data_IF_396020577710
#
_entry.id   IF_396020577710
#
_cell.length_a   1.000
_cell.length_b   1.000
_cell.length_c   1.000
_cell.angle_alpha   90.00
_cell.angle_beta   90.00
_cell.angle_gamma   90.00
#
_symmetry.space_group_name_H-M   'P 1'
#
loop_
_entity.id
_entity.type
_entity.pdbx_description
1 polymer ?
#
# COMPACT_ATOMS: atom_id res chain seq x y z
N UNK A 1 -18.24 16.76 30.54
CA UNK A 1 -17.39 16.36 31.71
C UNK A 1 -17.93 17.95 32.83
N UNK A 2 -17.92 16.89 33.82
CA UNK A 2 -18.48 17.65 35.05
C UNK A 2 -17.04 17.24 36.10
N UNK A 3 -16.82 18.65 36.83
CA UNK A 3 -16.23 18.80 37.77
C UNK A 3 -16.35 19.18 39.26
N UNK A 4 -16.91 17.88 39.99
CA UNK A 4 -17.44 18.08 41.46
C UNK A 4 -16.53 18.51 42.67
N UNK A 5 -16.12 19.78 43.00
CA UNK A 5 -15.10 19.76 44.23
C UNK A 5 -16.27 19.78 45.65
N UNK A 6 -15.78 18.78 46.24
CA UNK A 6 -16.17 18.55 47.70
C UNK A 6 -14.97 18.40 48.27
N UNK A 7 -14.44 18.86 49.34
CA UNK A 7 -12.81 18.89 50.36
C UNK A 7 -11.89 18.64 49.43
N UNK A 8 -11.53 19.93 48.33
CA UNK A 8 -9.84 19.59 48.27
C UNK A 8 -9.80 18.43 46.89
N UNK A 9 -10.14 17.46 46.72
CA UNK A 9 -10.16 16.49 46.04
C UNK A 9 -11.10 16.86 44.25
N UNK A 10 -10.17 16.93 43.49
CA UNK A 10 -11.09 17.28 42.40
C UNK A 10 -11.20 15.72 41.41
N UNK A 11 -12.77 15.02 41.26
CA UNK A 11 -13.20 14.13 40.77
C UNK A 11 -13.76 14.30 39.68
N UNK A 12 -13.19 13.69 38.62
CA UNK A 12 -12.97 13.74 36.94
C UNK A 12 -14.09 12.91 36.81
N UNK A 13 -15.23 13.20 36.29
CA UNK A 13 -16.44 12.48 36.54
C UNK A 13 -16.60 12.56 34.53
N UNK A 14 -16.41 11.15 34.00
CA UNK A 14 -16.72 11.54 32.50
C UNK A 14 -18.15 11.28 32.30
N UNK A 15 -18.69 12.51 31.52
CA UNK A 15 -20.24 12.04 30.89
C UNK A 15 -20.63 11.13 30.21
N UNK A 16 -21.74 10.78 30.08
CA UNK A 16 -22.62 9.30 29.72
C UNK A 16 -21.81 9.31 28.26
N UNK A 17 -21.82 10.53 27.48
CA UNK A 17 -21.14 10.61 26.28
C UNK A 17 -19.89 10.02 26.37
N UNK A 18 -18.65 10.69 26.89
CA UNK A 18 -17.30 10.57 26.97
C UNK A 18 -17.51 8.82 27.48
N UNK A 19 -18.00 8.68 28.11
CA UNK A 19 -18.03 6.68 29.00
C UNK A 19 -18.09 6.18 27.67
N UNK A 20 -19.40 6.37 26.94
CA UNK A 20 -19.67 5.47 25.28
C UNK A 20 -18.48 5.96 24.40
N UNK A 21 -18.33 6.91 24.36
CA UNK A 21 -17.07 6.81 23.23
C UNK A 21 -15.60 6.20 23.69
N UNK A 22 -15.72 6.11 25.14
CA UNK A 22 -14.55 5.42 26.02
C UNK A 22 -14.67 3.78 25.57
N UNK A 23 -15.63 3.53 25.47
CA UNK A 23 -16.49 1.95 25.46
C UNK A 23 -15.88 1.40 24.01
N UNK A 24 -16.52 1.91 22.76
CA UNK A 24 -16.46 2.25 21.62
C UNK A 24 -15.16 2.04 21.37
N UNK A 25 -14.39 2.74 21.53
CA UNK A 25 -12.66 3.38 21.63
C UNK A 25 -12.08 2.38 22.09
N UNK A 26 -12.04 1.54 22.96
CA UNK A 26 -11.20 0.71 23.74
C UNK A 26 -11.76 -0.86 22.95
N UNK A 27 -13.47 -1.02 22.41
CA UNK A 27 -13.55 -2.21 21.82
C UNK A 27 -12.85 -2.67 20.55
N UNK A 28 -12.68 -1.16 19.89
CA UNK A 28 -12.30 -0.72 18.58
C UNK A 28 -10.67 -1.43 18.16
N UNK A 29 -9.82 -0.64 19.44
CA UNK A 29 -8.43 -1.11 19.52
C UNK A 29 -8.31 -2.60 19.90
N UNK A 30 -9.47 -3.65 20.74
CA UNK A 30 -9.06 -4.58 20.45
C UNK A 30 -8.93 -5.47 19.19
N UNK A 31 -10.21 -4.88 18.82
CA UNK A 31 -10.76 -5.53 17.49
C UNK A 31 -9.38 -5.10 16.43
N UNK A 32 -8.93 -4.09 16.30
CA UNK A 32 -7.59 -4.15 15.78
C UNK A 32 -6.24 -4.42 15.70
N UNK A 33 -5.89 -5.01 17.37
CA UNK A 33 -5.20 -6.02 17.55
C UNK A 33 -5.24 -7.57 17.11
N UNK A 34 -6.35 -7.62 17.13
CA UNK A 34 -6.82 -9.07 17.01
C UNK A 34 -6.44 -8.82 15.33
N UNK A 35 -6.95 -8.22 14.80
CA UNK A 35 -6.91 -8.17 13.15
C UNK A 35 -5.27 -8.27 12.65
N UNK A 36 -4.18 -7.74 12.91
CA UNK A 36 -2.71 -7.51 13.11
C UNK A 36 -2.53 -8.76 13.70
N UNK A 37 -2.22 -9.15 14.95
CA UNK A 37 -2.33 -10.76 15.40
C UNK A 37 -2.55 -11.82 14.35
N UNK A 38 -3.96 -11.81 13.40
CA UNK A 38 -4.22 -12.96 12.52
C UNK A 38 -3.77 -12.70 11.37
N UNK A 39 -3.49 -11.38 11.09
CA UNK A 39 -2.65 -11.07 10.00
C UNK A 39 -0.97 -11.47 9.57
N UNK A 40 -1.10 -11.35 10.44
CA UNK A 40 1.05 -11.58 11.33
C UNK A 40 0.89 -12.98 11.15
N UNK A 41 -0.07 -13.98 11.72
CA UNK A 41 0.25 -15.46 11.90
C UNK A 41 -0.15 -15.91 10.27
N UNK A 42 -0.69 -15.19 9.24
CA UNK A 42 -0.92 -15.64 8.23
C UNK A 42 0.40 -15.12 7.61
N UNK A 43 1.18 -14.35 7.20
CA UNK A 43 1.83 -13.58 6.96
C UNK A 43 3.42 -14.92 7.14
N UNK A 44 3.27 -15.16 8.59
CA UNK A 44 4.49 -15.95 8.98
C UNK A 44 4.42 -17.10 8.41
N UNK A 45 3.06 -17.63 8.26
CA UNK A 45 2.77 -19.13 8.11
C UNK A 45 3.51 -19.20 6.08
N UNK A 46 3.26 -18.22 5.73
CA UNK A 46 3.48 -18.23 4.45
C UNK A 46 4.47 -17.63 4.06
N UNK A 47 5.50 -17.23 4.87
CA UNK A 47 7.28 -16.71 4.97
C UNK A 47 7.14 -15.04 4.29
N UNK A 48 6.14 -14.71 4.03
CA UNK A 48 5.83 -13.34 4.14
C UNK A 48 6.87 -12.54 5.09
N UNK A 49 8.36 -11.84 4.84
CA UNK A 49 8.27 -11.15 5.50
C UNK A 49 8.09 -9.38 6.06
N UNK A 50 8.01 -9.67 7.05
CA UNK A 50 7.05 -7.98 8.02
C UNK A 50 7.61 -6.67 7.42
N UNK A 51 8.87 -6.52 6.48
CA UNK A 51 9.25 -5.17 5.68
C UNK A 51 8.93 -5.53 4.47
N UNK A 52 8.35 -6.71 4.07
CA UNK A 52 8.17 -7.33 2.59
C UNK A 52 6.96 -6.18 1.75
N UNK A 53 6.15 -5.74 3.10
CA UNK A 53 4.93 -5.18 2.68
C UNK A 53 5.42 -3.28 1.90
N UNK A 54 6.35 -3.30 2.70
CA UNK A 54 6.82 -1.87 2.11
C UNK A 54 8.14 -2.12 1.38
N UNK A 55 8.92 -3.38 0.75
CA UNK A 55 9.67 -3.11 0.32
C UNK A 55 8.77 -3.68 -1.24
N UNK A 56 8.07 -3.87 -1.05
CA UNK A 56 6.94 -4.21 -2.16
C UNK A 56 5.92 -2.88 -2.62
N UNK A 57 5.92 -2.07 -1.95
CA UNK A 57 5.41 -0.75 -2.04
C UNK A 57 6.55 0.16 -2.49
N UNK A 58 7.43 -0.07 -2.19
CA UNK A 58 8.70 0.36 -3.25
C UNK A 58 9.03 0.18 -4.36
N UNK A 59 8.88 -1.39 -4.33
CA UNK A 59 9.24 -1.69 -5.74
C UNK A 59 7.79 -1.36 -7.18
N UNK A 60 6.77 -1.44 -6.35
CA UNK A 60 5.73 -0.86 -7.24
C UNK A 60 5.76 0.64 -7.07
N UNK A 61 6.45 1.38 -6.56
CA UNK A 61 6.35 2.99 -6.76
C UNK A 61 7.43 2.84 -7.75
N UNK A 62 8.49 2.38 -7.81
CA UNK A 62 9.70 1.95 -8.59
C UNK A 62 9.38 1.62 -10.16
N UNK A 63 8.10 0.42 -10.11
CA UNK A 63 7.64 0.28 -11.40
C UNK A 63 7.11 1.19 -12.28
N UNK A 64 6.12 1.84 -11.36
CA UNK A 64 5.57 3.09 -11.73
C UNK A 64 6.19 4.55 -12.68
N UNK A 65 7.15 4.69 -11.47
CA UNK A 65 8.21 5.90 -12.18
C UNK A 65 8.47 5.16 -13.39
N UNK A 66 9.08 3.69 -13.83
CA UNK A 66 9.82 3.56 -14.74
C UNK A 66 8.82 3.41 -16.02
N UNK A 67 7.59 2.99 -16.08
CA UNK A 67 6.45 2.62 -16.78
C UNK A 67 5.98 4.47 -17.25
N UNK A 68 5.85 5.72 -16.19
CA UNK A 68 6.02 7.20 -16.73
C UNK A 68 6.60 7.62 -17.57
N UNK A 69 7.92 7.26 -17.06
CA UNK A 69 9.37 7.76 -18.43
C UNK A 69 9.16 6.53 -19.43
N UNK A 70 9.12 5.41 -19.32
CA UNK A 70 8.82 5.15 -21.02
C UNK A 70 8.00 5.35 -21.62
N UNK A 71 6.96 5.78 -20.73
CA UNK A 71 5.58 6.47 -22.13
C UNK A 71 6.19 7.74 -22.50
N UNK A 72 6.94 8.33 -21.59
CA UNK A 72 7.64 9.96 -21.89
C UNK A 72 8.58 9.68 -23.38
N UNK A 73 9.18 8.83 -23.19
CA UNK A 73 10.17 9.15 -23.51
C UNK A 73 10.12 7.94 -25.52
N UNK A 74 8.53 7.39 -25.44
CA UNK A 74 8.05 7.04 -26.52
C UNK A 74 7.25 7.78 -26.85
N UNK A 75 6.90 8.62 -26.60
CA UNK A 75 6.07 9.80 -27.41
C UNK A 75 7.24 11.03 -27.88
N UNK A 76 7.84 10.93 -27.25
CA UNK A 76 9.36 12.01 -27.77
C UNK A 76 9.52 11.51 -29.04
N UNK A 77 10.10 9.92 -29.08
CA UNK A 77 10.25 9.51 -30.13
C UNK A 77 9.29 8.93 -31.32
N UNK A 78 7.80 9.10 -31.14
CA UNK A 78 6.92 8.74 -32.04
C UNK A 78 6.77 10.57 -32.46
N UNK A 79 6.86 11.98 -31.79
CA UNK A 79 6.92 12.94 -32.45
C UNK A 79 7.74 13.73 -32.86
N UNK A 80 9.53 12.99 -33.12
CA UNK A 80 10.88 12.55 -33.50
C UNK A 80 10.21 11.74 -34.95
N UNK A 81 9.41 11.00 -35.41
CA UNK A 81 9.03 10.77 -36.14
C UNK A 81 9.91 9.15 -36.21
N UNK A 82 10.27 9.00 -34.95
CA UNK A 82 10.73 7.03 -34.99
C UNK A 82 9.16 6.16 -34.57
N UNK A 83 8.89 5.75 -35.96
CA UNK A 83 7.43 4.58 -35.67
C UNK A 83 8.29 2.93 -34.90
N UNK A 84 7.95 2.82 -34.02
CA UNK A 84 8.08 1.46 -33.92
C UNK A 84 7.55 0.30 -35.01
N UNK A 85 8.94 -0.03 -36.15
CA UNK A 85 8.67 -1.15 -36.86
C UNK A 85 8.06 -2.14 -35.45
N UNK A 86 6.54 -3.09 -35.52
CA UNK A 86 6.43 -3.86 -35.02
C UNK A 86 7.67 -5.11 -34.47
N UNK A 87 8.08 -5.14 -33.14
CA UNK A 87 9.06 -6.02 -33.14
C UNK A 87 8.72 -7.57 -33.12
N UNK A 88 7.36 -7.35 -33.24
CA UNK A 88 6.87 -9.04 -33.41
C UNK A 88 7.34 -9.38 -34.91
N UNK A 89 6.87 -8.62 -35.54
CA UNK A 89 7.72 -8.56 -37.72
C UNK A 89 8.99 -8.83 -37.51
N UNK A 90 9.90 -7.94 -36.95
CA UNK A 90 11.15 -7.78 -36.73
C UNK A 90 11.73 -9.33 -36.27
N UNK A 91 11.41 -9.67 -35.47
CA UNK A 91 11.57 -11.32 -34.85
C UNK A 91 11.18 -12.03 -35.55
N UNK A 92 10.16 -12.42 -36.13
CA UNK A 92 9.64 -13.28 -37.15
C UNK A 92 10.55 -12.96 -38.63
N UNK A 93 10.77 -12.35 -39.28
CA UNK A 93 11.54 -11.86 -40.03
C UNK A 93 13.18 -12.36 -40.04
N UNK A 94 13.59 -12.34 -38.54
CA UNK A 94 15.08 -12.75 -38.51
C UNK A 94 15.11 -14.07 -38.42
N UNK A 95 13.77 -14.64 -37.40
CA UNK A 95 13.98 -16.18 -37.39
C UNK A 95 13.65 -17.08 -38.99
N UNK A 96 13.05 -16.44 -39.54
CA UNK A 96 12.55 -17.32 -41.09
C UNK A 96 13.80 -17.06 -41.99
N UNK A 97 14.79 -15.89 -41.54
CA UNK A 97 16.22 -16.27 -42.52
C UNK A 97 16.98 -17.15 -42.27
N UNK A 98 17.19 -17.48 -40.79
CA UNK A 98 18.05 -18.32 -39.99
C UNK A 98 17.92 -20.07 -40.53
N UNK A 99 17.16 -20.43 -41.08
CA UNK A 99 16.40 -22.07 -41.55
C UNK A 99 16.60 -21.80 -43.30
N UNK A 100 17.34 -21.31 -44.03
CA UNK A 100 18.18 -21.90 -45.19
C UNK A 100 19.68 -22.22 -45.38
#
# INVERSE_FOLDING_TARGET
MIVRRQGGLTEFIPSPQEKRDGVLRDHTLELLANLDARMRRIEERHGIAPDAAEAFAGLMARIRREEVEARRINRELMDAGYQHEDSAAALAAQTGRTQL
#
